data_IF_767122582176
#
_entry.id   IF_767122582176
#
_cell.length_a   1.000
_cell.length_b   1.000
_cell.length_c   1.000
_cell.angle_alpha   90.00
_cell.angle_beta   90.00
_cell.angle_gamma   90.00
#
_symmetry.space_group_name_H-M   'P 1'
#
loop_
_entity.id
_entity.type
_entity.pdbx_description
1 polymer ?
#
# COMPACT_ATOMS: atom_id res chain seq x y z
N UNK A 1 -12.36 21.67 8.40
CA UNK A 1 -12.09 20.92 9.65
C UNK A 1 -11.17 19.58 9.13
N UNK A 2 -10.28 19.44 9.67
CA UNK A 2 -9.25 18.17 9.41
C UNK A 2 -8.42 17.34 10.57
N UNK A 3 -9.12 16.22 10.07
CA UNK A 3 -8.86 15.13 11.64
C UNK A 3 -7.49 14.68 11.76
N UNK A 4 -6.79 14.82 9.94
CA UNK A 4 -5.48 14.08 9.56
C UNK A 4 -4.27 14.50 8.50
N UNK A 5 -4.68 15.37 8.80
CA UNK A 5 -4.43 16.57 6.93
C UNK A 5 -3.85 17.82 7.57
N UNK A 6 -2.42 17.73 6.92
CA UNK A 6 -1.80 18.89 7.43
C UNK A 6 -2.50 20.52 7.13
N UNK A 7 -2.82 20.97 8.23
CA UNK A 7 -3.68 22.29 8.44
C UNK A 7 -2.88 23.74 8.23
N UNK A 8 -1.62 23.47 8.10
CA UNK A 8 -0.54 24.36 7.72
C UNK A 8 -0.49 25.10 6.70
N UNK A 9 -0.50 23.76 5.47
CA UNK A 9 -0.78 24.40 3.90
C UNK A 9 -2.45 24.78 4.23
N UNK A 10 -3.20 24.51 4.75
CA UNK A 10 -4.73 24.76 4.34
C UNK A 10 -4.32 26.81 5.07
N UNK A 11 -3.93 27.05 6.12
CA UNK A 11 -3.42 28.08 6.24
C UNK A 11 -3.17 28.92 5.28
N UNK A 12 -1.77 28.61 4.90
CA UNK A 12 -1.19 29.75 3.64
C UNK A 12 -1.98 29.72 2.66
N UNK A 13 -3.06 28.84 2.43
CA UNK A 13 -3.75 29.63 0.93
C UNK A 13 -4.95 29.72 1.55
N UNK A 14 -4.89 30.23 2.70
CA UNK A 14 -6.19 31.07 2.48
C UNK A 14 -5.62 32.26 3.61
N UNK A 15 -4.34 32.81 2.90
CA UNK A 15 -4.02 34.31 3.05
C UNK A 15 -3.64 33.99 5.11
N UNK A 16 -2.66 33.02 5.13
CA UNK A 16 -2.52 32.63 6.54
C UNK A 16 -3.62 32.48 8.07
N UNK A 17 -4.68 31.81 7.43
CA UNK A 17 -6.28 32.41 8.13
C UNK A 17 -5.72 31.64 9.65
N UNK A 18 -6.61 31.85 11.05
CA UNK A 18 -5.96 31.65 12.27
C UNK A 18 -6.56 30.31 12.49
N UNK A 19 -5.73 29.06 12.91
CA UNK A 19 -5.56 27.66 12.67
C UNK A 19 -5.92 27.45 14.51
N UNK A 20 -7.06 26.65 15.05
CA UNK A 20 -6.92 26.13 16.32
C UNK A 20 -6.54 25.22 15.76
N UNK A 21 -5.76 24.27 17.41
CA UNK A 21 -5.74 22.87 17.20
C UNK A 21 -6.21 22.27 18.52
N UNK A 22 -7.47 21.24 18.41
CA UNK A 22 -8.25 20.93 19.56
C UNK A 22 -7.42 19.72 19.70
N UNK A 23 -7.07 19.06 20.85
CA UNK A 23 -6.15 17.45 20.78
C UNK A 23 -7.88 16.89 21.39
N UNK A 24 -7.39 15.69 20.33
CA UNK A 24 -8.24 14.67 19.94
C UNK A 24 -8.15 13.47 21.78
N UNK A 25 -9.38 13.12 22.08
CA UNK A 25 -9.55 11.96 22.74
C UNK A 25 -9.72 10.46 21.79
N UNK A 26 -8.82 9.62 22.25
CA UNK A 26 -8.81 8.32 21.55
C UNK A 26 -8.91 6.92 22.51
N UNK A 27 -9.63 6.42 21.77
CA UNK A 27 -9.69 5.16 22.54
C UNK A 27 -8.59 4.56 21.86
N UNK A 28 -7.88 2.75 22.94
CA UNK A 28 -7.07 2.47 21.90
C UNK A 28 -7.50 1.61 20.73
N UNK A 29 -7.24 1.60 19.20
CA UNK A 29 -7.40 1.10 18.33
C UNK A 29 -6.07 0.08 17.78
N UNK A 30 -6.79 -1.40 17.94
CA UNK A 30 -5.53 -2.18 17.38
C UNK A 30 -5.51 -2.30 15.76
N UNK A 31 -4.03 -1.64 15.37
CA UNK A 31 -3.64 -1.67 14.13
C UNK A 31 -3.38 -3.13 13.43
N UNK A 32 -3.69 -3.60 11.99
CA UNK A 32 -3.55 -4.85 11.79
C UNK A 32 -3.13 -4.63 10.31
N UNK A 33 -1.90 -5.60 10.07
CA UNK A 33 -1.42 -4.85 8.52
C UNK A 33 -1.18 -6.31 7.90
N UNK A 34 -1.28 -5.78 7.04
CA UNK A 34 -1.50 -7.14 6.04
C UNK A 34 -1.45 -8.29 6.51
N UNK A 35 -0.13 -8.98 6.97
CA UNK A 35 0.44 -10.23 7.27
C UNK A 35 -0.19 -10.79 8.56
N UNK A 36 -1.07 -9.63 9.57
CA UNK A 36 -1.72 -10.35 10.13
C UNK A 36 -3.04 -10.48 9.77
N UNK A 37 -3.60 -9.94 8.95
CA UNK A 37 -4.89 -10.44 8.78
C UNK A 37 -4.61 -11.98 7.73
N UNK A 38 -3.73 -12.28 6.82
CA UNK A 38 -3.48 -13.17 6.52
C UNK A 38 -2.85 -14.66 7.72
N UNK A 39 -2.63 -14.26 8.84
CA UNK A 39 -2.63 -15.22 9.88
C UNK A 39 -3.63 -15.61 10.23
N UNK A 40 -4.62 -14.14 10.47
CA UNK A 40 -5.63 -14.88 11.16
C UNK A 40 -6.69 -15.57 10.70
N UNK A 41 -6.95 -15.19 9.55
CA UNK A 41 -7.99 -15.47 8.89
C UNK A 41 -7.52 -16.51 7.62
N UNK A 42 -6.31 -17.25 7.86
CA UNK A 42 -5.72 -18.32 6.89
C UNK A 42 -6.37 -17.94 5.69
N UNK A 43 -6.39 -16.90 5.00
CA UNK A 43 -6.60 -16.25 3.41
C UNK A 43 -5.58 -17.07 2.70
N UNK A 44 -6.38 -17.40 1.33
CA UNK A 44 -5.40 -18.37 0.63
C UNK A 44 -6.23 -17.59 -1.04
N UNK A 45 -5.65 -16.93 -1.73
CA UNK A 45 -6.32 -16.20 -2.87
C UNK A 45 -6.45 -17.56 -3.71
N UNK A 46 -7.74 -17.40 -4.47
CA UNK A 46 -7.93 -18.16 -5.56
C UNK A 46 -7.75 -18.04 -6.71
N UNK A 47 -6.51 -19.12 -7.12
CA UNK A 47 -5.90 -18.14 -8.47
C UNK A 47 -7.30 -18.69 -9.79
N UNK A 48 -8.15 -17.76 -9.20
CA UNK A 48 -9.44 -17.28 -10.62
C UNK A 48 -8.64 -16.03 -11.05
N UNK A 49 -7.54 -16.14 -12.37
CA UNK A 49 -7.60 -15.46 -13.45
C UNK A 49 -9.21 -14.86 -14.02
N UNK A 50 -9.79 -13.99 -13.16
CA UNK A 50 -11.02 -13.58 -13.97
C UNK A 50 -10.92 -12.56 -14.93
N UNK A 51 -10.04 -12.71 -15.54
CA UNK A 51 -9.50 -11.67 -16.69
C UNK A 51 -10.51 -12.00 -18.02
N UNK A 52 -11.30 -11.21 -18.04
CA UNK A 52 -12.37 -11.51 -19.16
C UNK A 52 -11.46 -11.88 -20.88
N UNK A 53 -11.86 -12.96 -21.12
CA UNK A 53 -11.35 -13.66 -22.33
C UNK A 53 -10.79 -12.45 -23.73
N UNK A 54 -10.98 -11.11 -23.41
CA UNK A 54 -10.99 -9.97 -24.37
C UNK A 54 -9.80 -9.40 -23.79
N UNK A 55 -9.20 -9.58 -22.19
CA UNK A 55 -7.79 -8.83 -21.60
C UNK A 55 -6.69 -9.93 -22.04
N UNK A 56 -7.43 -11.28 -22.29
CA UNK A 56 -6.55 -12.18 -21.97
C UNK A 56 -5.23 -12.34 -23.36
N UNK A 57 -6.23 -11.88 -24.61
CA UNK A 57 -5.63 -11.54 -26.50
C UNK A 57 -4.49 -9.81 -26.45
N UNK A 58 -5.37 -9.42 -25.53
CA UNK A 58 -4.58 -7.58 -25.84
C UNK A 58 -2.98 -7.38 -25.23
N UNK A 59 -3.29 -8.48 -23.66
CA UNK A 59 -1.86 -8.15 -23.14
C UNK A 59 -0.93 -9.39 -23.61
N UNK A 60 -1.03 -10.59 -24.24
CA UNK A 60 -0.37 -11.66 -25.06
C UNK A 60 0.95 -10.92 -25.33
N UNK A 61 0.80 -9.81 -26.35
CA UNK A 61 1.71 -9.46 -27.36
C UNK A 61 2.19 -8.39 -26.62
N UNK A 62 2.46 -7.89 -25.03
CA UNK A 62 3.87 -7.42 -24.73
C UNK A 62 4.15 -7.68 -23.44
N UNK A 63 4.22 -9.05 -22.84
CA UNK A 63 4.56 -9.51 -21.91
C UNK A 63 5.67 -9.87 -21.81
N UNK A 64 6.55 -10.24 -22.51
CA UNK A 64 8.09 -10.43 -22.62
C UNK A 64 8.99 -9.55 -22.15
N UNK A 65 8.67 -8.72 -21.59
CA UNK A 65 9.50 -7.36 -21.17
C UNK A 65 11.00 -7.86 -20.39
N UNK A 66 12.03 -7.68 -20.84
CA UNK A 66 12.78 -8.63 -19.98
C UNK A 66 13.30 -7.40 -18.48
N UNK A 67 12.73 -6.41 -18.52
CA UNK A 67 12.69 -5.19 -18.04
C UNK A 67 11.94 -5.98 -16.34
N UNK A 68 10.62 -6.98 -16.63
CA UNK A 68 9.59 -6.86 -15.65
C UNK A 68 10.36 -8.23 -15.12
N UNK A 69 11.30 -9.17 -15.72
CA UNK A 69 11.88 -10.51 -14.92
C UNK A 69 13.25 -9.96 -14.38
N UNK A 70 13.83 -8.62 -14.93
CA UNK A 70 15.13 -8.31 -14.26
C UNK A 70 14.81 -7.21 -12.63
N UNK A 71 13.44 -6.97 -12.69
CA UNK A 71 12.57 -6.12 -11.55
C UNK A 71 12.17 -7.05 -10.35
N UNK A 72 11.42 -8.42 -11.13
CA UNK A 72 11.04 -9.53 -10.31
C UNK A 72 12.46 -10.32 -9.31
N UNK A 73 13.73 -10.39 -10.55
CA UNK A 73 14.96 -10.86 -9.78
C UNK A 73 15.35 -10.00 -8.65
N UNK A 74 15.15 -8.64 -8.88
CA UNK A 74 16.06 -7.62 -8.19
C UNK A 74 15.31 -7.60 -6.59
N UNK A 75 14.25 -7.94 -7.06
CA UNK A 75 13.17 -7.82 -5.79
C UNK A 75 13.11 -9.17 -4.99
N UNK A 76 13.09 -9.97 -5.71
CA UNK A 76 13.92 -11.32 -4.75
C UNK A 76 15.01 -11.30 -4.08
N UNK A 77 15.74 -11.00 -4.97
CA UNK A 77 17.19 -10.87 -4.51
C UNK A 77 17.31 -9.51 -3.02
N UNK A 78 16.18 -8.56 -3.09
CA UNK A 78 16.06 -7.92 -1.89
C UNK A 78 15.66 -8.05 -0.82
N UNK A 79 14.51 -8.94 -1.41
CA UNK A 79 13.84 -9.32 -0.31
C UNK A 79 14.28 -10.20 0.87
N UNK A 80 14.89 -10.67 1.21
CA UNK A 80 16.10 -11.68 2.22
C UNK A 80 16.66 -10.50 3.54
N UNK A 81 16.88 -8.90 2.23
CA UNK A 81 17.49 -7.98 3.31
C UNK A 81 16.30 -6.74 4.13
N UNK A 82 15.23 -6.93 3.43
CA UNK A 82 13.80 -6.31 3.89
C UNK A 82 13.13 -7.38 5.33
N UNK A 83 13.15 -8.51 4.87
CA UNK A 83 12.87 -9.14 5.50
C UNK A 83 13.59 -9.10 6.96
N UNK A 84 14.69 -9.28 6.80
CA UNK A 84 15.45 -9.11 7.99
C UNK A 84 15.55 -7.96 8.72
N UNK A 85 14.67 -6.64 8.53
CA UNK A 85 14.62 -5.68 8.60
C UNK A 85 13.32 -5.46 9.49
N UNK A 86 12.52 -6.70 9.28
CA UNK A 86 10.95 -6.86 9.48
C UNK A 86 11.21 -7.58 11.27
N UNK A 87 12.54 -8.32 11.70
CA UNK A 87 12.57 -9.19 12.42
C UNK A 87 13.59 -8.39 13.72
N UNK A 88 13.40 -7.28 13.86
CA UNK A 88 13.80 -6.35 14.25
C UNK A 88 12.85 -6.42 16.22
#
# INVERSE_FOLDING_TARGET
>A
MSATLNAEKFSQYFDNCPMIHIPGLTFPVEEFLLEDIIEMTRYRPQNQDRRPSWKRGFWQGRNSRPEKEEKEAEYKESWPCYARTLQG
#
